data_IF_950495347826
#
_entry.id   IF_950495347826
#
_cell.length_a   1.000
_cell.length_b   1.000
_cell.length_c   1.000
_cell.angle_alpha   90.00
_cell.angle_beta   90.00
_cell.angle_gamma   90.00
#
_symmetry.space_group_name_H-M   'P 1'
#
loop_
_entity.id
_entity.type
_entity.pdbx_description
1 polymer ?
#
# COMPACT_ATOMS: atom_id res chain seq x y z
N UNK A 1 -42.00 9.32 14.73
CA UNK A 1 -40.74 9.89 14.34
C UNK A 1 -40.79 10.46 15.69
N UNK A 2 -41.28 11.03 16.57
CA UNK A 2 -41.71 12.38 17.66
C UNK A 2 -41.87 11.70 19.21
N UNK A 3 -42.07 10.60 18.87
CA UNK A 3 -42.66 9.85 20.20
C UNK A 3 -41.62 9.05 20.93
N UNK A 4 -40.43 8.70 20.81
CA UNK A 4 -38.81 8.13 21.68
C UNK A 4 -38.69 8.91 22.30
N UNK A 5 -38.27 10.33 22.20
CA UNK A 5 -37.48 11.45 22.75
C UNK A 5 -37.79 11.56 24.35
N UNK A 6 -39.34 11.33 24.29
CA UNK A 6 -40.32 12.36 25.70
C UNK A 6 -40.17 10.69 27.16
N UNK A 7 -39.14 9.90 27.21
CA UNK A 7 -39.38 8.97 27.99
C UNK A 7 -37.82 8.57 29.15
N UNK A 8 -37.20 9.42 28.83
CA UNK A 8 -35.63 9.70 29.01
C UNK A 8 -35.09 10.93 30.13
N UNK A 9 -36.07 11.89 30.55
CA UNK A 9 -35.41 12.72 31.10
C UNK A 9 -36.38 13.39 32.62
N UNK A 10 -37.25 12.08 33.09
CA UNK A 10 -38.12 12.22 34.28
C UNK A 10 -37.61 10.88 35.23
N UNK A 11 -36.48 10.55 35.17
CA UNK A 11 -35.62 9.86 36.62
C UNK A 11 -34.51 9.76 36.96
N UNK A 12 -34.09 10.63 37.53
CA UNK A 12 -33.19 11.50 38.75
C UNK A 12 -33.37 11.30 39.40
N UNK A 13 -33.54 10.19 40.22
CA UNK A 13 -33.27 9.93 42.13
C UNK A 13 -33.49 8.63 42.93
N UNK A 14 -32.78 7.80 42.60
CA UNK A 14 -32.89 6.86 44.31
C UNK A 14 -32.75 5.63 44.08
N UNK A 15 -31.58 4.90 44.57
CA UNK A 15 -31.64 3.61 44.82
C UNK A 15 -30.63 2.72 43.58
N UNK A 16 -29.42 2.79 44.43
CA UNK A 16 -28.97 1.19 43.67
C UNK A 16 -29.48 0.25 44.20
N UNK A 17 -29.97 -1.03 43.37
CA UNK A 17 -30.04 -1.86 43.39
C UNK A 17 -29.70 -2.94 42.17
N UNK A 18 -28.75 -3.51 42.61
CA UNK A 18 -28.18 -4.31 41.60
C UNK A 18 -29.13 -5.33 40.72
N UNK A 19 -29.71 -5.22 39.69
CA UNK A 19 -30.19 -6.27 38.58
C UNK A 19 -29.44 -6.87 37.55
N UNK A 20 -29.57 -7.30 36.99
CA UNK A 20 -29.16 -7.81 36.20
C UNK A 20 -29.96 -7.61 34.93
N UNK A 21 -30.28 -6.47 34.32
CA UNK A 21 -31.42 -6.18 33.67
C UNK A 21 -30.92 -6.81 32.43
N UNK A 22 -31.51 -8.17 31.93
CA UNK A 22 -31.40 -8.40 30.29
C UNK A 22 -32.11 -7.50 29.41
N UNK A 23 -31.29 -7.19 28.90
CA UNK A 23 -31.76 -6.07 27.83
C UNK A 23 -32.72 -7.00 27.03
N UNK A 24 -34.04 -6.49 27.06
CA UNK A 24 -35.19 -6.76 26.05
C UNK A 24 -34.44 -6.51 24.35
N UNK A 25 -33.96 -6.96 23.83
CA UNK A 25 -34.32 -6.47 22.16
C UNK A 25 -35.66 -6.71 21.78
N UNK A 26 -35.72 -5.60 20.84
CA UNK A 26 -37.32 -4.84 20.46
C UNK A 26 -37.09 -6.13 19.67
N UNK A 27 -39.03 -6.12 19.04
CA UNK A 27 -38.90 -7.94 18.77
C UNK A 27 -38.99 -8.42 17.30
N UNK A 28 -38.46 -6.99 16.60
CA UNK A 28 -37.83 -7.24 15.07
C UNK A 28 -36.47 -6.61 15.08
N UNK A 29 -35.24 -6.36 16.38
CA UNK A 29 -34.02 -6.02 16.42
C UNK A 29 -33.49 -7.47 16.71
N UNK A 30 -32.00 -6.98 16.53
CA UNK A 30 -30.56 -7.90 16.27
C UNK A 30 -29.54 -7.10 17.01
N UNK A 31 -28.55 -7.87 17.19
CA UNK A 31 -27.55 -7.20 17.70
C UNK A 31 -26.31 -7.60 16.57
N UNK A 32 -25.63 -6.12 16.24
CA UNK A 32 -24.77 -5.64 14.84
C UNK A 32 -23.24 -5.32 15.72
N UNK A 33 -22.63 -6.13 15.01
CA UNK A 33 -21.11 -5.58 15.99
C UNK A 33 -20.10 -5.24 15.16
N UNK A 34 -20.08 -4.11 15.78
CA UNK A 34 -19.06 -2.98 15.27
C UNK A 34 -17.90 -2.92 16.02
N UNK A 35 -16.83 -3.45 15.00
CA UNK A 35 -15.28 -3.40 15.39
C UNK A 35 -14.54 -1.44 15.45
N UNK A 36 -14.49 -1.09 16.32
CA UNK A 36 -13.57 0.20 16.72
C UNK A 36 -12.70 0.33 16.17
N UNK A 37 -11.68 1.84 15.95
CA UNK A 37 -10.75 2.23 15.33
C UNK A 37 -9.53 1.60 16.77
N UNK A 38 -10.24 1.12 17.86
CA UNK A 38 -8.76 0.87 18.99
C UNK A 38 -8.53 -1.12 18.75
N UNK A 39 -9.59 -1.33 17.92
CA UNK A 39 -9.98 -3.31 17.85
C UNK A 39 -10.41 -3.73 19.04
N UNK A 40 -11.29 -2.70 19.23
CA UNK A 40 -12.16 -3.78 20.50
C UNK A 40 -13.65 -3.86 19.41
N UNK A 41 -14.28 -4.58 19.93
CA UNK A 41 -16.03 -4.91 19.37
C UNK A 41 -16.96 -4.74 20.37
N UNK A 42 -17.64 -3.79 19.96
CA UNK A 42 -19.00 -3.42 20.77
C UNK A 42 -20.09 -4.11 19.68
N UNK A 43 -21.25 -4.42 20.36
CA UNK A 43 -22.80 -4.42 19.60
C UNK A 43 -23.86 -3.58 19.92
N UNK A 44 -24.17 -3.23 19.13
CA UNK A 44 -25.62 -2.49 18.51
C UNK A 44 -26.47 -3.10 18.79
N UNK A 45 -27.61 -3.18 19.16
CA UNK A 45 -29.14 -3.21 19.00
C UNK A 45 -29.81 -2.74 17.88
N UNK A 46 -30.39 -3.13 17.30
CA UNK A 46 -30.42 -2.42 15.50
C UNK A 46 -31.94 -3.44 14.58
N UNK A 47 -32.41 -1.98 13.79
CA UNK A 47 -33.70 -3.16 13.51
C UNK A 47 -33.15 -3.23 11.76
N UNK A 48 -33.14 -3.86 10.68
CA UNK A 48 -32.80 -3.96 9.28
C UNK A 48 -33.62 -2.72 8.91
N UNK A 49 -34.06 -1.89 9.05
CA UNK A 49 -34.90 -0.67 8.55
C UNK A 49 -34.25 0.76 9.22
N UNK A 50 -33.39 0.73 10.52
CA UNK A 50 -32.39 1.71 10.71
C UNK A 50 -31.47 2.41 9.73
N UNK A 51 -31.60 3.44 9.61
CA UNK A 51 -30.55 3.81 8.39
C UNK A 51 -29.70 4.03 9.00
N UNK A 52 -27.84 4.27 8.28
CA UNK A 52 -26.61 4.53 8.61
C UNK A 52 -26.78 5.57 9.16
N UNK A 53 -27.52 7.07 9.26
CA UNK A 53 -27.59 8.38 10.18
C UNK A 53 -27.79 8.03 11.95
N UNK A 54 -29.06 6.70 11.86
CA UNK A 54 -29.25 6.57 12.94
C UNK A 54 -27.96 5.09 13.54
N UNK A 55 -27.71 4.51 12.95
CA UNK A 55 -26.48 3.81 13.49
C UNK A 55 -25.13 4.80 13.60
N UNK A 56 -24.77 5.54 13.77
CA UNK A 56 -23.77 6.66 13.65
C UNK A 56 -24.49 6.86 14.79
N UNK A 57 -25.48 7.88 14.97
CA UNK A 57 -25.91 8.43 16.00
C UNK A 57 -26.17 7.61 17.36
N UNK A 58 -26.06 6.25 17.31
CA UNK A 58 -26.30 5.09 18.28
C UNK A 58 -24.66 5.31 18.89
N UNK A 59 -23.66 4.91 17.98
CA UNK A 59 -22.49 4.27 18.53
C UNK A 59 -21.64 6.09 18.63
N UNK A 60 -22.26 7.26 18.33
CA UNK A 60 -21.73 8.33 19.12
C UNK A 60 -22.18 8.34 20.41
N UNK A 61 -23.15 8.07 21.08
CA UNK A 61 -23.74 7.49 22.22
C UNK A 61 -22.61 6.85 23.30
N UNK A 62 -22.75 5.61 22.32
CA UNK A 62 -21.40 4.98 22.99
C UNK A 62 -20.06 5.05 23.12
N UNK A 63 -19.40 5.77 22.16
CA UNK A 63 -18.15 5.74 21.81
C UNK A 63 -17.42 7.16 22.29
N UNK A 64 -18.81 8.10 22.02
CA UNK A 64 -18.60 9.86 22.16
C UNK A 64 -17.39 9.95 20.56
N UNK A 65 -17.13 9.33 19.66
CA UNK A 65 -17.17 9.49 18.61
C UNK A 65 -18.40 10.28 17.81
N UNK A 66 -18.25 11.41 17.17
CA UNK A 66 -19.37 12.19 16.93
C UNK A 66 -19.76 12.11 15.35
N UNK A 67 -21.08 11.87 15.19
CA UNK A 67 -21.38 10.89 13.89
C UNK A 67 -21.28 11.47 12.53
N UNK A 68 -20.75 12.35 12.37
CA UNK A 68 -20.29 13.09 11.48
C UNK A 68 -18.60 12.77 11.31
N UNK A 69 -18.03 12.48 12.28
CA UNK A 69 -17.05 11.96 12.11
C UNK A 69 -16.58 10.04 11.72
N UNK A 70 -17.73 9.50 11.69
CA UNK A 70 -17.65 8.19 11.26
C UNK A 70 -18.03 7.64 10.20
N UNK A 71 -17.12 6.74 9.91
CA UNK A 71 -17.16 6.23 8.70
C UNK A 71 -17.50 4.76 8.39
N UNK A 72 -18.72 3.74 8.54
CA UNK A 72 -18.77 2.91 8.50
C UNK A 72 -18.60 2.17 7.30
N UNK A 73 -18.23 0.63 7.52
CA UNK A 73 -17.41 -0.35 5.98
C UNK A 73 -18.27 -1.58 6.67
N UNK A 74 -18.71 -2.17 5.97
CA UNK A 74 -19.42 -3.12 5.68
C UNK A 74 -19.00 -4.03 4.30
N UNK A 75 -18.19 -5.34 4.42
CA UNK A 75 -17.49 -6.01 3.44
C UNK A 75 -16.35 -5.16 2.91
N UNK A 76 -15.93 -4.26 3.56
CA UNK A 76 -14.79 -3.07 2.68
C UNK A 76 -15.91 -2.40 1.60
N UNK A 77 -17.12 -2.09 1.66
CA UNK A 77 -17.82 -1.40 1.22
C UNK A 77 -18.42 -0.25 2.32
N UNK A 78 -18.16 1.27 2.10
CA UNK A 78 -18.54 2.52 2.93
C UNK A 78 -20.16 2.50 2.43
N UNK A 79 -20.23 2.98 3.88
CA UNK A 79 -22.27 2.73 4.07
C UNK A 79 -22.34 4.29 3.67
N UNK A 80 -23.50 4.64 3.26
CA UNK A 80 -23.77 6.03 2.69
C UNK A 80 -25.39 6.23 3.89
N UNK A 81 -24.97 7.23 4.33
CA UNK A 81 -26.36 8.15 4.68
C UNK A 81 -27.35 8.33 4.49
N UNK A 82 -28.26 8.20 4.51
CA UNK A 82 -29.58 7.77 4.12
C UNK A 82 -30.00 6.72 3.83
N UNK A 83 -29.40 5.53 3.63
CA UNK A 83 -29.84 4.28 3.49
C UNK A 83 -29.95 3.66 4.66
N UNK A 84 -30.30 2.15 4.63
CA UNK A 84 -30.40 1.49 5.48
C UNK A 84 -29.67 -0.06 5.72
N UNK A 85 -30.05 -1.10 7.17
CA UNK A 85 -29.01 -1.59 6.48
C UNK A 85 -29.45 -3.17 6.15
N UNK A 86 -30.95 -2.74 5.70
CA UNK A 86 -31.01 -3.62 4.50
C UNK A 86 -31.12 -3.42 3.26
N UNK A 87 -30.53 -2.14 3.11
CA UNK A 87 -30.14 -1.94 1.45
C UNK A 87 -29.15 -2.14 1.36
N UNK A 88 -28.14 -2.54 2.39
CA UNK A 88 -26.41 -3.33 2.32
C UNK A 88 -26.83 -4.75 2.54
N UNK A 89 -27.70 -5.94 2.93
CA UNK A 89 -28.06 -6.82 3.33
C UNK A 89 -27.20 -7.25 4.68
N UNK A 90 -27.27 -6.57 5.47
CA UNK A 90 -26.59 -6.64 6.87
C UNK A 90 -27.33 -7.15 7.69
N UNK A 91 -27.48 -7.88 8.64
CA UNK A 91 -28.07 -9.27 9.03
C UNK A 91 -27.84 -9.21 10.48
N UNK A 92 -28.24 -10.08 11.32
CA UNK A 92 -27.70 -10.21 13.00
C UNK A 92 -26.34 -11.01 12.65
N UNK A 93 -25.39 -10.68 13.31
CA UNK A 93 -24.19 -11.12 13.68
C UNK A 93 -23.40 -10.60 12.47
N UNK A 94 -23.83 -9.61 11.69
CA UNK A 94 -22.63 -9.01 10.67
C UNK A 94 -22.20 -8.05 11.97
N UNK A 95 -20.46 -7.78 11.30
CA UNK A 95 -19.58 -6.85 11.95
C UNK A 95 -19.47 -5.77 10.83
N UNK A 96 -19.73 -4.53 11.68
CA UNK A 96 -18.76 -3.47 10.68
C UNK A 96 -17.56 -3.24 11.27
N UNK A 97 -17.14 -1.97 9.95
CA UNK A 97 -15.80 -1.51 10.63
C UNK A 97 -16.19 0.01 10.92
N UNK A 98 -15.70 0.49 11.93
CA UNK A 98 -15.79 1.95 12.42
C UNK A 98 -14.68 2.71 12.18
N UNK A 99 -14.36 3.58 11.35
CA UNK A 99 -13.31 4.42 11.33
C UNK A 99 -13.36 5.95 11.47
N UNK A 100 -13.08 6.52 12.01
CA UNK A 100 -12.75 8.00 12.45
C UNK A 100 -12.45 8.94 11.35
N UNK A 101 -12.85 10.08 11.01
CA UNK A 101 -12.39 11.22 10.03
C UNK A 101 -11.33 11.17 10.80
N UNK A 102 -9.73 10.36 10.00
CA UNK A 102 -8.65 11.01 10.37
C UNK A 102 -8.70 12.73 10.00
N UNK A 103 -8.08 13.36 11.20
CA UNK A 103 -7.93 14.91 10.85
C UNK A 103 -7.33 15.12 9.09
N UNK A 104 -8.40 15.65 7.91
CA UNK A 104 -7.99 15.92 6.66
C UNK A 104 -9.25 15.19 6.18
N UNK A 105 -9.97 16.12 5.29
CA UNK A 105 -11.15 15.48 4.40
C UNK A 105 -10.02 15.09 3.31
N UNK A 106 -9.97 14.22 2.46
CA UNK A 106 -9.36 14.06 1.38
C UNK A 106 -9.81 15.31 0.16
N UNK A 107 -8.94 16.42 0.18
CA UNK A 107 -8.58 17.46 -1.22
C UNK A 107 -8.55 17.16 -2.13
N UNK A 108 -9.33 17.82 -2.93
CA UNK A 108 -8.94 17.39 -4.55
C UNK A 108 -10.72 17.30 -5.12
N UNK A 109 -10.45 16.67 -6.38
CA UNK A 109 -11.50 16.10 -7.13
C UNK A 109 -11.58 14.76 -7.03
N UNK A 110 -13.16 14.28 -6.80
CA UNK A 110 -13.22 13.00 -6.26
C UNK A 110 -13.31 12.07 -7.87
N UNK A 111 -12.74 11.02 -7.49
CA UNK A 111 -12.29 9.91 -8.34
C UNK A 111 -13.05 8.55 -8.49
N UNK A 112 -14.14 8.34 -9.14
CA UNK A 112 -14.77 7.01 -9.45
C UNK A 112 -14.65 6.26 -10.77
N UNK A 113 -15.44 5.31 -10.74
CA UNK A 113 -15.26 4.68 -12.36
C UNK A 113 -15.75 5.36 -13.31
N UNK A 114 -16.75 5.84 -13.06
CA UNK A 114 -17.48 6.92 -13.78
C UNK A 114 -16.94 7.73 -14.61
N UNK A 115 -15.78 8.65 -13.16
CA UNK A 115 -15.08 9.62 -14.39
C UNK A 115 -13.53 9.07 -14.71
N UNK A 116 -13.59 8.12 -13.95
CA UNK A 116 -12.01 7.35 -14.59
C UNK A 116 -12.32 6.78 -15.93
N UNK A 117 -13.38 5.99 -16.38
CA UNK A 117 -13.95 5.14 -17.43
C UNK A 117 -14.27 6.57 -18.65
N UNK A 118 -14.75 7.37 -18.79
CA UNK A 118 -15.10 8.52 -19.85
C UNK A 118 -16.81 7.99 -19.99
N UNK A 119 -17.39 7.11 -19.29
CA UNK A 119 -19.02 6.40 -19.68
C UNK A 119 -19.61 7.59 -19.12
N UNK A 120 -20.37 7.93 -20.32
CA UNK A 120 -21.79 8.72 -20.38
C UNK A 120 -22.43 7.09 -20.28
N UNK A 121 -23.88 7.11 -19.20
CA UNK A 121 -24.73 6.28 -19.15
C UNK A 121 -25.04 5.83 -20.47
N UNK A 122 -25.03 4.49 -20.99
CA UNK A 122 -25.84 3.80 -21.87
C UNK A 122 -25.07 3.72 -23.20
N UNK A 123 -23.90 3.74 -23.33
CA UNK A 123 -22.91 2.81 -24.15
C UNK A 123 -21.75 2.28 -24.08
N UNK A 124 -21.14 0.96 -24.12
CA UNK A 124 -19.97 0.68 -24.31
C UNK A 124 -18.74 1.42 -25.14
N UNK A 125 -18.44 2.49 -24.10
CA UNK A 125 -17.57 3.38 -25.05
C UNK A 125 -16.06 2.59 -24.50
N UNK A 126 -15.21 2.37 -25.98
CA UNK A 126 -13.87 2.17 -25.82
C UNK A 126 -13.18 3.33 -25.02
N UNK A 127 -12.51 2.71 -24.18
CA UNK A 127 -11.62 3.89 -22.73
C UNK A 127 -10.38 4.30 -23.55
N UNK A 128 -10.33 5.55 -23.84
CA UNK A 128 -9.40 6.19 -24.32
C UNK A 128 -8.99 6.40 -22.58
N UNK A 129 -7.62 6.46 -23.21
CA UNK A 129 -6.35 6.66 -21.74
C UNK A 129 -7.00 7.68 -21.01
N UNK A 130 -6.83 7.14 -19.66
CA UNK A 130 -7.69 8.25 -18.92
C UNK A 130 -6.18 9.38 -18.06
N UNK A 131 -6.07 10.68 -18.55
CA UNK A 131 -4.99 11.04 -18.06
C UNK A 131 -5.13 11.90 -17.01
N UNK A 132 -4.92 12.15 -15.80
CA UNK A 132 -4.62 13.07 -14.74
C UNK A 132 -3.94 13.79 -15.20
N UNK A 133 -4.54 15.44 -15.05
CA UNK A 133 -3.12 16.73 -15.01
C UNK A 133 -2.84 17.51 -13.80
N UNK A 134 -2.05 18.41 -13.82
CA UNK A 134 -1.59 18.76 -12.70
C UNK A 134 -3.32 19.26 -11.31
N UNK A 135 -3.11 18.58 -10.34
CA UNK A 135 -3.95 18.55 -9.15
C UNK A 135 -4.03 17.66 -8.03
N UNK A 136 -5.21 17.32 -7.69
CA UNK A 136 -5.30 16.81 -6.35
C UNK A 136 -6.27 16.01 -6.46
N UNK A 137 -5.91 14.71 -6.31
CA UNK A 137 -7.29 13.71 -6.50
C UNK A 137 -7.51 13.09 -5.57
N UNK A 138 -8.91 12.02 -4.90
CA UNK A 138 -8.73 10.99 -4.08
C UNK A 138 -10.01 9.71 -4.53
N UNK A 139 -9.50 9.17 -4.55
CA UNK A 139 -10.63 7.72 -4.75
C UNK A 139 -11.63 7.78 -3.55
N UNK A 140 -13.24 7.90 -3.97
CA UNK A 140 -14.37 7.43 -3.31
C UNK A 140 -14.82 6.63 -2.92
N UNK A 141 -14.15 5.22 -3.81
CA UNK A 141 -15.27 3.91 -3.89
C UNK A 141 -13.73 3.08 -4.38
N UNK A 142 -13.77 2.01 -4.78
CA UNK A 142 -12.97 0.75 -5.34
C UNK A 142 -12.86 1.46 -7.08
N UNK A 143 -11.94 1.14 -7.63
CA UNK A 143 -12.16 1.53 -8.99
C UNK A 143 -11.15 0.66 -9.81
N UNK A 144 -11.74 0.17 -11.07
CA UNK A 144 -11.54 -0.90 -11.80
C UNK A 144 -10.97 -0.08 -13.22
N UNK A 145 -10.06 -0.22 -13.52
CA UNK A 145 -8.94 0.61 -14.53
C UNK A 145 -9.15 -0.30 -15.69
N UNK A 146 -9.38 -0.46 -17.17
CA UNK A 146 -9.29 -1.40 -18.37
C UNK A 146 -7.98 -0.91 -18.75
N UNK A 147 -7.22 0.09 -18.83
CA UNK A 147 -5.98 0.83 -19.39
C UNK A 147 -5.14 1.38 -18.20
N UNK A 148 -4.03 1.75 -18.45
CA UNK A 148 -3.47 2.09 -17.10
C UNK A 148 -3.94 3.77 -17.15
N UNK A 149 -3.77 4.22 -15.62
CA UNK A 149 -3.98 6.32 -15.68
C UNK A 149 -2.47 6.06 -16.04
N UNK A 150 -2.57 7.42 -16.84
CA UNK A 150 -1.82 7.98 -17.02
C UNK A 150 -1.49 9.28 -16.03
N UNK A 151 -0.47 9.77 -16.19
CA UNK A 151 -0.32 10.96 -15.04
C UNK A 151 0.99 11.87 -15.68
N UNK A 152 0.07 13.10 -16.15
CA UNK A 152 0.42 14.19 -16.56
C UNK A 152 0.99 15.53 -16.32
N UNK A 153 1.82 16.20 -14.93
CA UNK A 153 2.24 17.02 -14.67
C UNK A 153 2.12 16.71 -12.90
N UNK A 154 1.76 17.94 -12.22
CA UNK A 154 1.89 17.20 -10.66
C UNK A 154 0.91 17.04 -10.30
N UNK A 155 0.71 15.55 -9.97
CA UNK A 155 -0.52 15.36 -9.54
C UNK A 155 -0.49 14.57 -8.19
N UNK A 156 -1.28 14.73 -7.19
CA UNK A 156 -1.72 14.31 -5.83
C UNK A 156 -2.53 13.11 -5.78
N UNK A 157 -2.62 12.14 -5.67
CA UNK A 157 -3.72 11.22 -5.48
C UNK A 157 -3.75 10.81 -4.28
N UNK A 158 -5.15 10.47 -3.18
CA UNK A 158 -5.06 9.75 -2.25
C UNK A 158 -5.82 8.48 -2.32
N UNK A 159 -5.29 7.38 -2.20
CA UNK A 159 -6.44 6.21 -2.24
C UNK A 159 -6.98 6.19 -1.71
N UNK A 160 -7.60 7.03 0.13
CA UNK A 160 -8.29 6.86 0.55
C UNK A 160 -8.95 5.38 1.38
N UNK A 161 -8.04 4.72 1.44
CA UNK A 161 -8.37 3.85 1.47
C UNK A 161 -9.01 2.08 0.55
N UNK A 162 -9.19 2.88 -0.56
CA UNK A 162 -9.55 2.27 -1.49
C UNK A 162 -8.51 1.55 -2.51
N UNK A 163 -9.26 0.81 -3.57
CA UNK A 163 -8.56 -0.30 -4.29
C UNK A 163 -8.43 0.84 -5.76
N UNK A 164 -7.51 0.36 -6.23
CA UNK A 164 -7.51 1.11 -7.67
C UNK A 164 -6.79 -0.25 -8.54
N UNK A 165 -7.65 -0.93 -9.19
CA UNK A 165 -7.29 -1.90 -9.96
C UNK A 165 -6.96 -2.01 -11.45
N UNK A 166 -6.33 -2.46 -12.17
CA UNK A 166 -6.33 -2.78 -13.57
C UNK A 166 -6.89 -4.11 -13.93
N UNK A 167 -7.72 -4.46 -15.10
CA UNK A 167 -8.13 -5.70 -15.24
C UNK A 167 -7.49 -5.85 -16.92
N UNK A 168 -7.34 -4.69 -17.47
CA UNK A 168 -6.34 -4.70 -18.51
C UNK A 168 -4.91 -5.57 -18.58
N UNK A 169 -4.22 -5.75 -19.63
CA UNK A 169 -2.66 -5.63 -19.66
C UNK A 169 -2.41 -4.13 -18.86
N UNK A 170 -0.76 -4.33 -18.96
CA UNK A 170 -0.04 -3.19 -18.39
C UNK A 170 0.22 -3.15 -16.85
N UNK A 171 1.06 -1.21 -16.85
CA UNK A 171 0.67 -1.02 -15.72
C UNK A 171 -0.29 -0.72 -15.20
N UNK A 172 -0.87 -0.51 -13.85
CA UNK A 172 -1.68 0.30 -13.20
C UNK A 172 -2.07 2.01 -13.45
N UNK A 173 -0.18 2.53 -12.78
CA UNK A 173 -0.42 3.93 -13.43
C UNK A 173 1.21 3.78 -14.46
N UNK A 174 1.01 5.04 -15.12
CA UNK A 174 2.22 5.50 -16.13
C UNK A 174 2.54 6.97 -15.61
N UNK A 175 3.45 7.47 -15.28
CA UNK A 175 3.91 8.73 -14.75
C UNK A 175 4.77 8.90 -16.19
N UNK A 176 4.16 9.93 -17.17
CA UNK A 176 4.62 10.70 -18.40
C UNK A 176 5.57 11.61 -18.13
N UNK A 177 5.13 12.04 -17.24
CA UNK A 177 5.57 13.86 -17.02
C UNK A 177 4.89 14.63 -15.48
N UNK A 178 6.06 14.97 -14.60
CA UNK A 178 5.67 16.10 -13.62
C UNK A 178 5.82 14.92 -12.83
N UNK A 179 4.96 15.30 -11.71
CA UNK A 179 5.50 13.94 -10.21
C UNK A 179 4.33 13.88 -9.72
N UNK A 180 4.06 12.19 -9.27
CA UNK A 180 2.86 11.46 -8.96
C UNK A 180 3.12 11.48 -7.19
N UNK A 181 2.59 12.19 -6.70
CA UNK A 181 2.49 12.38 -4.97
C UNK A 181 1.34 11.59 -4.67
N UNK A 182 1.65 9.97 -3.94
CA UNK A 182 0.66 8.62 -3.85
C UNK A 182 0.49 9.22 -1.89
N UNK A 183 -0.48 9.23 -1.88
CA UNK A 183 -1.17 9.36 -0.49
C UNK A 183 -2.31 8.26 -0.26
N UNK A 184 -1.93 8.20 1.14
CA UNK A 184 -3.60 7.63 1.77
C UNK A 184 -4.28 7.87 2.96
N UNK A 185 -5.34 8.31 3.18
CA UNK A 185 -5.93 9.16 4.28
C UNK A 185 -6.40 8.24 5.00
N UNK A 186 -6.99 7.36 4.62
CA UNK A 186 -7.21 5.80 5.67
C UNK A 186 -6.76 4.38 5.62
N UNK A 187 -5.27 4.55 5.93
CA UNK A 187 -4.41 3.72 6.57
C UNK A 187 -5.06 2.74 7.37
N UNK A 188 -6.02 2.46 8.10
CA UNK A 188 -6.61 1.72 8.36
C UNK A 188 -7.29 0.50 7.44
N UNK A 189 -8.10 1.07 6.34
CA UNK A 189 -8.43 0.34 5.85
C UNK A 189 -8.15 -1.23 5.44
N UNK A 190 -8.53 -2.14 5.46
CA UNK A 190 -8.23 -4.00 5.25
C UNK A 190 -8.35 -4.48 4.04
N UNK A 191 -7.28 -4.83 3.12
CA UNK A 191 -7.12 -5.31 2.06
C UNK A 191 -7.20 -7.07 2.40
N UNK A 192 -7.59 -8.01 1.66
CA UNK A 192 -7.03 -9.48 1.58
C UNK A 192 -6.85 -9.83 0.63
N UNK A 193 -5.39 -10.41 0.48
CA UNK A 193 -5.08 -11.23 -0.19
C UNK A 193 -4.36 -12.58 -0.41
N UNK A 194 -4.28 -13.67 -1.08
CA UNK A 194 -3.37 -14.31 -1.34
C UNK A 194 -2.41 -15.05 -2.36
N UNK A 195 -1.44 -15.61 -2.03
CA UNK A 195 -0.57 -15.76 -2.72
C UNK A 195 -0.35 -17.02 -3.75
N UNK A 196 -0.20 -16.96 -4.74
CA UNK A 196 0.08 -18.03 -5.79
C UNK A 196 1.01 -17.10 -7.01
N UNK A 197 2.26 -18.67 -7.07
CA UNK A 197 3.82 -18.19 -7.35
C UNK A 197 4.10 -17.39 -7.00
N UNK A 198 4.40 -16.56 -5.64
CA UNK A 198 4.69 -15.53 -5.21
C UNK A 198 4.10 -14.10 -5.24
N UNK A 199 3.21 -14.43 -6.58
CA UNK A 199 2.49 -13.24 -7.11
C UNK A 199 1.15 -13.31 -6.15
N UNK A 200 0.78 -11.95 -5.38
CA UNK A 200 -0.62 -11.88 -4.80
C UNK A 200 -1.18 -11.30 -5.50
N UNK A 201 -2.83 -11.82 -5.00
CA UNK A 201 -3.74 -11.79 -5.60
C UNK A 201 -5.09 -10.94 -4.97
N UNK A 202 -5.77 -9.55 -5.16
CA UNK A 202 -6.19 -9.86 -4.03
C UNK A 202 -8.25 -10.16 -4.11
N UNK A 203 -8.55 -10.33 -2.86
CA UNK A 203 -9.69 -11.74 -2.53
C UNK A 203 -10.73 -10.63 -1.91
N UNK A 204 -11.75 -10.94 -2.10
CA UNK A 204 -13.40 -10.36 -1.58
C UNK A 204 -13.41 -10.59 -0.49
N UNK A 205 -13.27 -11.74 -0.06
CA UNK A 205 -13.17 -13.07 1.37
C UNK A 205 -11.99 -13.87 1.34
N UNK A 206 -11.35 -14.35 2.69
CA UNK A 206 -10.88 -15.27 2.74
C UNK A 206 -9.42 -15.09 3.01
N UNK A 207 -8.85 -14.51 2.22
CA UNK A 207 -7.74 -13.87 1.89
C UNK A 207 -6.86 -14.32 2.99
N UNK A 208 -5.37 -15.21 3.07
CA UNK A 208 -4.38 -15.24 4.21
C UNK A 208 -3.31 -14.15 4.48
N UNK A 209 -2.94 -13.37 3.30
CA UNK A 209 -2.52 -11.95 3.62
C UNK A 209 -2.91 -10.90 3.83
N UNK A 210 -2.54 -9.56 4.50
CA UNK A 210 -3.18 -8.74 4.85
C UNK A 210 -2.29 -7.66 4.81
N UNK A 211 -3.04 -6.19 4.10
CA UNK A 211 -2.72 -5.15 3.23
C UNK A 211 -3.76 -4.22 4.08
N UNK A 212 -2.81 -3.30 4.95
CA UNK A 212 -3.54 -1.94 4.98
C UNK A 212 -3.59 -0.48 4.38
N UNK A 213 -4.36 0.29 4.58
CA UNK A 213 -4.53 1.42 3.40
C UNK A 213 -5.36 0.72 1.92
N UNK A 214 -5.23 1.75 1.32
CA UNK A 214 -5.52 2.40 0.14
C UNK A 214 -4.57 1.25 -1.20
N UNK A 215 -4.87 0.63 -1.75
CA UNK A 215 -4.17 -0.45 -2.91
C UNK A 215 -4.05 0.08 -3.95
N UNK A 216 -3.23 -0.13 -4.67
CA UNK A 216 -2.39 -0.15 -6.58
C UNK A 216 -2.51 -1.54 -6.65
N UNK A 217 -3.24 -2.18 -7.33
CA UNK A 217 -2.64 -3.71 -8.08
C UNK A 217 -3.57 -4.34 -9.72
N UNK A 218 -2.96 -5.53 -9.71
CA UNK A 218 -3.76 -5.83 -11.20
C UNK A 218 -2.95 -6.13 -12.36
N UNK A 219 -1.72 -4.84 -12.05
CA UNK A 219 -0.78 -4.69 -13.01
C UNK A 219 0.10 -6.05 -13.49
N UNK A 220 -0.22 -6.18 -14.91
CA UNK A 220 0.48 -7.29 -15.62
C UNK A 220 0.81 -6.81 -16.71
N UNK A 221 2.32 -6.34 -16.72
CA UNK A 221 2.81 -5.75 -17.90
C UNK A 221 3.56 -5.92 -19.03
N UNK A 222 3.23 -7.96 -18.55
CA UNK A 222 3.91 -9.13 -19.71
C UNK A 222 5.57 -8.80 -19.99
N UNK A 223 5.90 -7.93 -21.23
CA UNK A 223 7.09 -8.19 -21.27
C UNK A 223 7.55 -7.00 -21.16
N UNK A 224 6.68 -6.23 -20.84
CA UNK A 224 6.80 -4.92 -20.62
C UNK A 224 7.53 -4.44 -18.91
N UNK A 225 7.75 -3.45 -18.40
CA UNK A 225 8.08 -3.08 -17.17
C UNK A 225 6.82 -2.39 -16.33
N UNK A 226 7.13 -2.36 -15.00
CA UNK A 226 6.61 -1.42 -13.97
C UNK A 226 5.24 -2.08 -13.85
N UNK A 227 5.01 -3.66 -13.46
CA UNK A 227 3.62 -3.77 -13.13
C UNK A 227 2.45 -2.89 -12.53
N UNK A 228 2.75 -2.54 -11.10
CA UNK A 228 1.99 -1.43 -10.43
C UNK A 228 2.22 0.14 -10.76
N UNK A 229 3.37 0.66 -11.54
CA UNK A 229 3.76 2.21 -11.26
C UNK A 229 5.09 2.01 -12.36
N UNK A 230 4.80 2.46 -13.69
CA UNK A 230 5.87 3.08 -14.46
C UNK A 230 6.37 4.86 -14.49
N UNK A 231 7.55 4.59 -13.93
CA UNK A 231 7.86 5.96 -13.82
C UNK A 231 8.88 5.86 -14.94
N UNK A 232 8.27 7.30 -15.87
CA UNK A 232 9.30 7.55 -17.23
C UNK A 232 10.38 8.37 -17.04
N UNK A 233 11.30 8.65 -17.59
CA UNK A 233 12.08 9.60 -17.82
C UNK A 233 11.71 10.71 -17.16
N UNK A 234 12.46 11.63 -16.56
CA UNK A 234 11.95 13.14 -16.34
C UNK A 234 10.79 13.46 -15.12
N UNK A 235 10.34 12.02 -15.17
CA UNK A 235 8.87 12.03 -14.07
C UNK A 235 9.45 11.86 -12.86
N UNK A 236 8.22 11.76 -12.20
CA UNK A 236 8.47 11.52 -10.49
C UNK A 236 7.58 10.74 -9.31
N UNK A 237 7.74 10.07 -9.10
CA UNK A 237 6.57 9.48 -7.91
C UNK A 237 7.23 9.62 -6.64
N UNK A 238 6.52 10.28 -5.45
CA UNK A 238 6.89 9.81 -4.19
C UNK A 238 5.27 9.31 -3.68
N UNK A 239 6.04 8.12 -2.97
CA UNK A 239 4.99 7.35 -2.43
C UNK A 239 5.43 7.71 -0.67
N UNK A 240 4.14 8.25 -0.03
CA UNK A 240 3.85 8.91 1.13
C UNK A 240 3.26 7.47 2.18
N UNK A 241 2.42 7.43 1.82
CA UNK A 241 0.92 6.03 2.22
C UNK A 241 0.45 5.24 0.65
N UNK A 242 -0.45 4.57 1.34
CA UNK A 242 -0.95 3.30 0.11
C UNK A 242 0.14 2.41 0.11
N UNK A 243 -0.63 0.91 -0.97
CA UNK A 243 -0.16 0.09 -0.99
C UNK A 243 0.16 -0.64 -2.36
N UNK A 244 1.09 -0.75 -3.27
CA UNK A 244 1.31 -1.61 -3.91
C UNK A 244 1.44 -3.05 -3.93
N UNK A 245 0.51 -3.54 -4.62
CA UNK A 245 0.50 -5.19 -4.23
C UNK A 245 0.45 -5.68 -5.17
N UNK A 246 0.96 -7.09 -5.70
CA UNK A 246 0.60 -8.59 -6.20
C UNK A 246 0.58 -7.57 -7.97
N UNK A 247 1.38 -6.96 -8.54
CA UNK A 247 1.82 -6.89 -9.99
C UNK A 247 2.81 -7.35 -10.82
N UNK A 248 2.55 -7.82 -11.28
CA UNK A 248 4.15 -8.65 -12.87
C UNK A 248 4.59 -7.43 -13.80
N UNK A 249 5.84 -7.99 -13.53
CA UNK A 249 6.32 -7.00 -14.99
C UNK A 249 7.59 -8.10 -15.77
N UNK A 250 8.32 -7.82 -16.58
CA UNK A 250 9.46 -8.12 -16.86
C UNK A 250 10.29 -7.67 -15.44
N UNK A 251 10.91 -6.16 -15.37
CA UNK A 251 11.61 -5.54 -14.43
C UNK A 251 10.47 -4.30 -13.71
N UNK A 252 10.56 -4.79 -12.21
CA UNK A 252 9.89 -3.69 -11.48
C UNK A 252 8.26 -4.20 -11.28
N UNK A 253 8.25 -5.46 -11.16
CA UNK A 253 6.35 -6.00 -10.93
C UNK A 253 5.97 -4.99 -9.75
N UNK A 254 6.51 -4.01 -8.57
CA UNK A 254 5.97 -3.23 -7.96
C UNK A 254 6.05 -1.60 -9.18
N UNK A 255 7.78 -1.27 -9.17
CA UNK A 255 7.69 0.32 -9.45
C UNK A 255 9.10 -0.61 -10.57
N UNK A 256 8.79 0.58 -11.54
CA UNK A 256 10.17 0.49 -12.36
C UNK A 256 10.38 2.36 -12.51
N UNK A 257 11.38 2.51 -12.33
CA UNK A 257 12.15 3.54 -12.80
C UNK A 257 13.10 3.68 -14.03
N UNK A 258 12.39 4.55 -14.89
CA UNK A 258 13.39 4.82 -16.32
C UNK A 258 14.13 5.54 -16.46
N UNK A 259 15.50 4.84 -17.07
CA UNK A 259 16.18 6.53 -17.34
C UNK A 259 16.04 6.72 -19.18
N UNK A 260 16.71 7.94 -19.42
CA UNK A 260 16.75 7.93 -21.05
C UNK A 260 18.24 8.00 -21.39
N UNK A 261 19.04 6.82 -21.54
CA UNK A 261 20.86 6.34 -21.75
C UNK A 261 21.29 7.77 -22.03
N UNK A 262 20.61 8.37 -23.52
CA UNK A 262 21.05 9.49 -24.18
C UNK A 262 21.07 10.96 -23.45
N UNK A 263 20.16 11.03 -22.99
CA UNK A 263 20.61 12.53 -22.47
C UNK A 263 20.42 12.42 -21.27
N UNK A 264 20.57 11.33 -20.16
CA UNK A 264 21.14 11.59 -18.66
C UNK A 264 19.86 12.01 -17.88
N UNK A 265 18.62 11.75 -18.79
CA UNK A 265 17.63 12.21 -17.97
C UNK A 265 17.03 11.18 -17.16
N UNK A 266 17.11 11.08 -15.73
CA UNK A 266 16.39 10.17 -15.08
C UNK A 266 14.98 10.25 -14.20
N UNK A 267 14.38 8.88 -14.31
CA UNK A 267 13.16 9.19 -13.58
C UNK A 267 13.68 9.11 -12.14
N UNK A 268 12.63 9.78 -11.43
CA UNK A 268 12.48 9.83 -9.90
C UNK A 268 11.71 8.76 -8.93
N UNK A 269 12.19 8.28 -8.27
CA UNK A 269 11.29 7.45 -7.20
C UNK A 269 11.74 7.91 -5.50
N UNK A 270 10.80 8.42 -5.17
CA UNK A 270 11.25 8.40 -3.57
C UNK A 270 10.16 8.07 -2.45
N UNK A 271 10.50 6.97 -1.61
CA UNK A 271 9.52 6.38 -0.76
C UNK A 271 9.93 6.84 0.57
N UNK A 272 8.82 7.63 1.17
CA UNK A 272 8.58 8.26 2.34
C UNK A 272 8.34 7.16 3.38
N UNK A 273 7.10 6.61 2.49
CA UNK A 273 5.93 5.40 3.19
C UNK A 273 5.34 4.78 2.76
N UNK A 274 4.39 3.79 2.99
CA UNK A 274 3.87 2.97 2.17
C UNK A 274 4.89 1.71 2.16
N UNK A 275 3.70 0.85 1.26
CA UNK A 275 3.99 -0.56 1.00
C UNK A 275 4.15 -1.38 -0.52
N UNK A 276 5.68 -1.88 -0.79
CA UNK A 276 5.24 -2.67 -1.94
C UNK A 276 5.59 -3.87 -1.78
N UNK A 277 4.38 -4.69 -1.86
CA UNK A 277 4.06 -6.54 -1.59
C UNK A 277 3.72 -6.83 -2.42
N UNK A 278 4.34 -8.82 -2.37
CA UNK A 278 4.03 -9.64 -3.40
C UNK A 278 3.80 -9.46 -4.53
N UNK A 279 5.06 -8.64 -5.34
CA UNK A 279 4.73 -7.96 -6.43
C UNK A 279 6.18 -9.11 -6.92
N UNK A 280 6.06 -9.13 -8.43
CA UNK A 280 6.94 -10.00 -9.18
C UNK A 280 7.68 -9.97 -10.82
N UNK A 281 8.79 -10.08 -10.76
CA UNK A 281 9.37 -9.65 -11.80
C UNK A 281 10.16 -11.06 -12.58
N UNK A 282 10.12 -10.95 -14.10
CA UNK A 282 10.26 -12.27 -14.70
C UNK A 282 11.50 -11.96 -15.38
N UNK A 283 12.18 -10.92 -15.58
CA UNK A 283 13.80 -10.77 -16.20
C UNK A 283 14.59 -11.91 -15.56
N UNK A 284 15.51 -12.44 -16.38
CA UNK A 284 16.46 -13.51 -16.14
C UNK A 284 18.13 -12.46 -15.25
N UNK A 285 17.80 -11.29 -15.75
CA UNK A 285 18.86 -9.89 -15.18
C UNK A 285 18.65 -9.23 -14.29
N UNK A 286 18.28 -8.16 -14.36
CA UNK A 286 18.29 -6.79 -13.51
C UNK A 286 16.80 -6.83 -13.02
N UNK A 287 16.11 -7.42 -12.74
CA UNK A 287 14.78 -7.86 -11.91
C UNK A 287 13.60 -6.36 -11.52
N UNK A 288 14.34 -6.93 -10.21
CA UNK A 288 13.83 -6.04 -9.25
C UNK A 288 12.51 -6.63 -8.73
N UNK A 289 12.04 -7.36 -7.85
CA UNK A 289 10.13 -7.97 -7.89
C UNK A 289 9.29 -6.56 -7.51
N UNK A 290 9.68 -6.12 -6.46
CA UNK A 290 9.52 -5.10 -5.97
C UNK A 290 9.60 -3.36 -6.61
N UNK A 291 11.14 -3.39 -6.74
CA UNK A 291 11.48 -2.18 -7.46
C UNK A 291 12.63 -2.51 -7.92
N UNK A 292 13.05 -2.34 -9.46
CA UNK A 292 13.54 -2.22 -10.80
C UNK A 292 14.36 -0.42 -10.94
N UNK A 293 15.55 -0.05 -10.31
CA UNK A 293 15.65 0.83 -10.46
C UNK A 293 16.67 1.49 -11.08
N UNK A 294 15.99 1.72 -12.48
CA UNK A 294 17.46 2.43 -13.66
C UNK A 294 16.96 3.93 -14.05
N UNK A 295 16.92 4.89 -12.72
CA UNK A 295 16.34 5.80 -12.72
C UNK A 295 17.10 6.71 -11.21
N UNK A 296 17.05 7.79 -10.35
CA UNK A 296 17.09 7.96 -8.91
C UNK A 296 16.17 7.49 -8.08
N UNK A 297 16.35 6.63 -7.78
CA UNK A 297 15.73 6.25 -6.57
C UNK A 297 16.35 6.30 -4.87
N UNK A 298 15.29 7.00 -3.96
CA UNK A 298 15.62 7.32 -2.47
C UNK A 298 14.59 7.06 -1.36
N UNK A 299 15.07 6.05 -0.73
CA UNK A 299 13.88 5.37 0.06
C UNK A 299 14.69 5.69 1.68
N UNK A 300 13.76 6.38 2.53
CA UNK A 300 14.00 7.11 3.84
C UNK A 300 13.09 6.43 4.55
N UNK A 301 11.65 5.52 4.21
CA UNK A 301 10.84 4.95 5.19
C UNK A 301 9.81 3.89 4.13
N UNK A 302 9.41 3.40 4.49
CA UNK A 302 8.07 2.66 4.17
C UNK A 302 8.58 1.17 4.07
N UNK A 303 8.34 0.15 3.04
CA UNK A 303 8.34 -1.19 3.20
C UNK A 303 8.00 -2.05 2.07
N UNK A 304 8.94 -2.61 1.82
CA UNK A 304 9.34 -3.44 0.12
C UNK A 304 9.32 -5.03 1.09
N UNK A 305 7.84 -5.86 0.98
CA UNK A 305 8.03 -7.48 1.41
C UNK A 305 7.55 -8.18 0.33
N UNK A 306 8.39 -9.51 0.55
CA UNK A 306 7.71 -10.60 -0.13
C UNK A 306 7.31 -10.40 -1.69
N UNK A 307 8.42 -9.66 -2.15
CA UNK A 307 8.78 -9.51 -3.90
C UNK A 307 9.22 -10.44 -4.49
N UNK A 308 9.64 -11.05 -5.49
CA UNK A 308 10.18 -12.29 -6.10
C UNK A 308 10.61 -11.72 -7.86
N UNK A 309 11.88 -11.47 -7.79
CA UNK A 309 12.37 -11.84 -9.18
C UNK A 309 12.45 -13.15 -9.49
N UNK A 310 12.00 -13.75 -10.40
CA UNK A 310 11.39 -15.27 -10.61
C UNK A 310 12.62 -15.87 -11.55
N UNK A 311 13.56 -15.29 -11.73
CA UNK A 311 14.69 -15.82 -12.32
C UNK A 311 15.70 -15.11 -12.47
N UNK A 312 15.88 -13.27 -12.10
CA UNK A 312 16.86 -12.56 -12.11
C UNK A 312 17.04 -12.34 -10.51
N UNK A 313 17.45 -11.21 -10.12
CA UNK A 313 18.15 -10.30 -9.00
C UNK A 313 17.35 -9.45 -8.63
N UNK A 314 17.22 -8.78 -7.16
CA UNK A 314 16.72 -8.17 -6.17
C UNK A 314 15.53 -8.14 -5.93
N UNK A 315 15.33 -9.45 -5.50
CA UNK A 315 13.70 -9.76 -5.15
C UNK A 315 13.09 -8.37 -4.79
N UNK A 316 13.55 -7.64 -3.85
CA UNK A 316 12.94 -6.85 -3.30
C UNK A 316 13.44 -5.38 -3.83
N UNK A 317 15.08 -5.28 -4.06
CA UNK A 317 15.07 -4.12 -5.08
C UNK A 317 16.65 -4.54 -5.70
N UNK A 318 16.04 -3.91 -7.35
CA UNK A 318 17.08 -4.16 -8.48
C UNK A 318 18.05 -2.58 -8.38
N UNK A 319 18.68 -2.33 -8.14
CA UNK A 319 19.50 -0.79 -8.81
C UNK A 319 20.60 -0.42 -9.58
N UNK A 320 20.45 -0.37 -10.46
CA UNK A 320 21.61 0.45 -11.37
C UNK A 320 22.12 1.49 -11.96
N UNK A 321 21.67 2.29 -10.97
CA UNK A 321 21.69 3.84 -11.33
C UNK A 321 21.95 4.43 -9.91
N UNK A 322 21.57 5.86 -9.74
CA UNK A 322 21.66 6.58 -7.99
C UNK A 322 20.61 5.71 -6.96
N UNK A 323 21.21 5.31 -6.15
CA UNK A 323 20.47 4.82 -5.38
C UNK A 323 20.90 5.48 -3.50
N UNK A 324 19.71 5.86 -3.00
CA UNK A 324 19.91 5.92 -1.56
C UNK A 324 18.86 5.97 -0.44
N UNK A 325 19.25 4.97 -0.04
CA UNK A 325 18.63 4.25 1.79
C UNK A 325 19.21 5.08 2.68
N UNK A 326 18.44 5.26 3.65
CA UNK A 326 18.13 5.84 5.00
C UNK A 326 17.02 5.87 5.95
N UNK A 327 16.92 6.01 7.16
CA UNK A 327 16.00 6.39 7.84
C UNK A 327 15.23 4.87 7.96
N UNK A 328 14.20 4.50 7.81
CA UNK A 328 13.35 3.67 8.50
C UNK A 328 12.54 2.84 7.42
N UNK A 329 13.96 2.88 6.46
CA UNK A 329 13.45 1.75 5.71
C UNK A 329 13.43 0.49 5.61
N UNK A 330 12.50 -0.78 5.02
CA UNK A 330 13.10 -2.00 5.11
C UNK A 330 12.53 -2.79 3.86
N UNK A 331 12.89 -3.71 3.92
CA UNK A 331 13.24 -4.65 3.01
C UNK A 331 13.21 -5.95 3.52
N UNK A 332 12.31 -6.62 3.44
CA UNK A 332 12.04 -8.49 3.95
C UNK A 332 11.41 -9.18 3.31
N UNK A 333 11.87 -10.54 3.70
CA UNK A 333 10.90 -11.84 2.67
C UNK A 333 11.34 -11.90 1.31
N UNK A 334 11.70 -11.05 0.38
CA UNK A 334 11.94 -10.94 -0.79
C UNK A 334 12.82 -12.01 -1.41
N UNK A 335 12.21 -12.63 -2.65
CA UNK A 335 13.56 -13.54 -3.06
C UNK A 335 13.78 -13.65 -4.63
N UNK A 336 14.86 -14.24 -4.86
CA UNK A 336 15.86 -14.02 -6.16
C UNK A 336 15.96 -15.55 -6.85
N UNK A 337 15.84 -15.55 -7.68
CA UNK A 337 15.94 -16.98 -8.33
C UNK A 337 17.39 -17.02 -9.56
N UNK A 338 17.77 -15.81 -9.51
CA UNK A 338 19.18 -15.92 -10.51
C UNK A 338 19.89 -16.90 -10.26
N UNK A 339 20.63 -17.52 -10.73
CA UNK A 339 21.54 -18.37 -10.78
C UNK A 339 23.47 -18.42 -10.01
N UNK A 340 23.72 -16.75 -10.10
CA UNK A 340 24.69 -16.25 -9.53
C UNK A 340 25.19 -15.86 -8.17
N UNK A 341 24.08 -15.29 -7.60
CA UNK A 341 23.36 -15.38 -6.33
C UNK A 341 22.49 -14.92 -6.02
N UNK A 342 21.44 -14.95 -5.43
CA UNK A 342 20.23 -15.48 -4.45
C UNK A 342 19.95 -13.89 -3.25
N UNK A 343 20.24 -12.88 -4.15
CA UNK A 343 20.04 -11.39 -3.73
C UNK A 343 18.71 -11.22 -3.09
N UNK A 344 18.02 -11.97 -2.45
CA UNK A 344 16.85 -12.06 -2.03
C UNK A 344 16.43 -10.31 -1.58
N UNK A 345 16.69 -9.70 -0.61
CA UNK A 345 17.05 -7.84 -0.36
C UNK A 345 16.86 -7.56 -1.73
N UNK A 346 18.10 -7.92 -1.93
CA UNK A 346 18.82 -6.56 -3.01
C UNK A 346 20.26 -6.42 -3.95
N UNK A 347 20.12 -6.54 -5.14
CA UNK A 347 20.84 -6.20 -6.00
C UNK A 347 21.37 -5.04 -6.39
N UNK A 348 22.89 -4.22 -5.66
CA UNK A 348 23.05 -2.97 -6.26
C UNK A 348 24.47 -2.79 -7.16
N UNK A 349 24.15 -2.42 -8.32
CA UNK A 349 25.15 -2.43 -9.19
C UNK A 349 25.03 -1.06 -10.29
N UNK A 350 25.50 0.08 -9.44
CA UNK A 350 25.42 1.33 -10.34
C UNK A 350 26.64 1.13 -11.33
N UNK A 351 26.43 1.83 -12.44
CA UNK A 351 27.51 2.17 -13.19
C UNK A 351 28.65 3.11 -12.88
N UNK A 352 30.06 3.05 -13.59
CA UNK A 352 31.08 3.54 -12.74
C UNK A 352 30.25 5.73 -12.34
N UNK A 353 29.44 5.63 -13.05
CA UNK A 353 28.65 7.37 -13.17
C UNK A 353 28.02 7.88 -12.57
N UNK A 354 27.19 6.77 -11.50
CA UNK A 354 26.59 6.70 -10.29
C UNK A 354 27.15 6.53 -9.17
N UNK A 355 25.83 6.49 -8.25
CA UNK A 355 26.92 5.86 -6.72
C UNK A 355 25.42 5.32 -6.06
N UNK A 356 25.50 4.67 -5.24
CA UNK A 356 24.37 3.94 -4.45
C UNK A 356 24.96 4.31 -3.07
N UNK A 357 23.94 4.73 -1.91
CA UNK A 357 24.38 4.75 -0.60
C UNK A 357 23.47 4.34 -0.09
N UNK A 358 23.87 3.30 1.27
CA UNK A 358 23.18 2.67 1.94
C UNK A 358 23.51 3.46 3.50
N UNK A 359 22.54 4.25 3.87
CA UNK A 359 22.72 5.01 5.30
C UNK A 359 21.87 5.08 6.61
N UNK A 360 21.29 3.54 6.40
CA UNK A 360 20.33 3.17 7.46
C UNK A 360 19.41 1.92 7.08
N UNK A 361 17.96 1.73 7.75
CA UNK A 361 17.34 0.62 7.01
C UNK A 361 17.21 -0.59 7.76
N UNK A 362 16.82 -1.43 7.12
CA UNK A 362 16.19 -2.96 7.69
C UNK A 362 16.70 -3.68 6.76
N UNK A 363 17.34 -5.01 6.28
CA UNK A 363 17.65 -5.70 5.35
C UNK A 363 17.52 -7.16 5.58
N UNK A 364 16.49 -7.88 5.20
CA UNK A 364 16.48 -9.23 5.94
C UNK A 364 15.98 -9.79 4.22
N UNK A 365 17.48 -10.73 3.89
CA UNK A 365 17.60 -11.59 2.56
C UNK A 365 19.06 -10.95 2.63
N UNK A 366 19.32 -11.78 1.13
CA UNK A 366 20.44 -11.63 0.80
C UNK A 366 21.07 -10.34 0.30
N UNK A 367 22.13 -8.99 0.29
CA UNK A 367 22.58 -8.06 -0.34
C UNK A 367 23.99 -8.18 -0.98
N UNK A 368 23.61 -7.78 -2.42
CA UNK A 368 24.84 -7.93 -3.45
C UNK A 368 25.10 -6.30 -3.32
N UNK A 369 26.27 -6.22 -3.35
CA UNK A 369 26.61 -4.63 -2.79
C UNK A 369 28.07 -4.54 -3.84
N UNK A 370 28.01 -3.86 -5.08
CA UNK A 370 28.83 -4.12 -6.14
C UNK A 370 29.63 -2.73 -5.97
N UNK A 371 30.93 -2.70 -6.77
CA UNK A 371 31.51 -1.49 -7.17
C UNK A 371 30.47 0.36 -7.28
N UNK A 372 30.91 1.31 -6.84
CA UNK A 372 30.68 2.47 -6.50
C UNK A 372 28.83 2.31 -5.75
N UNK A 373 29.36 1.52 -4.46
CA UNK A 373 28.28 1.54 -3.47
C UNK A 373 28.86 1.47 -2.14
N UNK A 374 28.59 2.73 -1.52
CA UNK A 374 29.03 2.59 -0.04
C UNK A 374 28.02 1.88 0.78
N UNK A 375 27.97 1.51 1.78
CA UNK A 375 27.41 1.17 3.29
C UNK A 375 27.62 2.07 4.24
N UNK A 376 27.24 3.14 4.79
CA UNK A 376 27.90 3.53 5.74
C UNK A 376 26.93 3.48 7.13
N UNK A 377 25.39 2.87 7.33
CA UNK A 377 25.09 2.26 8.49
C UNK A 377 23.63 1.01 7.57
N UNK A 378 22.73 0.77 8.77
CA UNK A 378 21.55 -0.22 8.48
C UNK A 378 21.96 -1.60 9.42
N UNK A 379 20.89 -2.34 9.19
CA UNK A 379 21.01 -3.39 9.89
C UNK A 379 20.66 -5.00 9.06
N UNK A 380 21.47 -5.41 8.28
CA UNK A 380 21.59 -6.93 7.36
C UNK A 380 21.64 -8.23 8.49
N UNK A 381 20.21 -9.03 7.88
CA UNK A 381 20.12 -10.04 8.35
C UNK A 381 20.66 -11.35 7.61
N UNK A 382 20.55 -11.14 6.32
CA UNK A 382 20.99 -11.81 5.60
C UNK A 382 22.98 -11.97 5.07
N UNK A 383 23.03 -12.56 4.26
CA UNK A 383 24.66 -12.47 3.77
C UNK A 383 24.87 -10.75 2.37
N UNK A 384 25.63 -10.58 2.98
CA UNK A 384 26.37 -9.44 2.44
C UNK A 384 27.54 -9.60 1.10
N UNK A 385 27.43 -9.91 0.28
CA UNK A 385 28.56 -10.00 -0.78
C UNK A 385 29.01 -8.57 -1.01
N UNK A 386 30.18 -7.80 -0.72
CA UNK A 386 31.01 -6.76 -0.85
C UNK A 386 31.64 -6.87 -2.38
N UNK A 387 31.74 -6.03 -3.01
CA UNK A 387 32.54 -5.33 -4.20
C UNK A 387 32.89 -3.84 -3.72
N UNK A 388 32.38 -3.15 -2.99
CA UNK A 388 31.72 -1.86 -3.18
C UNK A 388 32.76 -1.11 -1.36
N UNK A 389 31.88 -0.39 -0.58
CA UNK A 389 32.58 0.01 -0.01
C UNK A 389 31.63 0.27 1.50
N UNK A 390 32.13 -0.53 2.85
CA UNK A 390 31.73 -0.67 4.01
C UNK A 390 32.01 0.18 4.80
N UNK A 391 31.71 1.18 5.53
CA UNK A 391 31.90 1.78 6.74
C UNK A 391 31.34 1.55 7.75
N UNK A 392 30.13 1.26 7.74
CA UNK A 392 29.56 1.27 9.04
C UNK A 392 28.39 0.29 8.95
N UNK A 393 27.94 -0.45 9.84
CA UNK A 393 26.11 -1.28 9.79
C UNK A 393 26.59 -2.10 10.69
N UNK A 394 25.50 -2.83 10.84
CA UNK A 394 24.87 -3.95 11.80
C UNK A 394 24.86 -5.43 10.57
N UNK A 395 26.05 -5.78 10.73
CA UNK A 395 25.90 -7.85 10.16
C UNK A 395 25.28 -8.75 11.33
N UNK A 396 24.40 -9.55 10.65
CA UNK A 396 23.87 -10.56 11.50
C UNK A 396 24.62 -12.00 10.94
N UNK A 397 24.83 -12.22 9.28
CA UNK A 397 25.49 -12.71 9.14
C UNK A 397 26.67 -12.61 8.16
N UNK A 398 27.39 -13.32 7.69
CA UNK A 398 28.96 -13.04 6.84
C UNK A 398 28.67 -11.90 6.28
N UNK A 399 30.03 -11.37 5.66
CA UNK A 399 30.46 -10.28 4.88
C UNK A 399 31.36 -11.15 3.95
N UNK A 400 30.83 -11.57 2.90
CA UNK A 400 32.13 -12.35 2.01
C UNK A 400 32.40 -10.91 1.24
N UNK A 401 33.96 -10.36 1.56
CA UNK A 401 34.10 -9.31 0.66
C UNK A 401 35.08 -10.00 -0.36
N UNK A 402 34.53 -9.72 -1.96
CA UNK A 402 35.84 -10.13 -2.78
C UNK A 402 36.58 -8.80 -3.25
N UNK A 403 36.13 -7.81 -3.63
CA UNK A 403 37.12 -6.47 -3.67
C UNK A 403 36.92 -5.28 -3.22
N UNK A 404 36.13 -5.65 -2.56
CA UNK A 404 35.79 -4.25 -1.41
C UNK A 404 36.23 -4.07 -0.35
N UNK A 405 36.09 -2.98 0.37
CA UNK A 405 36.61 -1.76 2.10
C UNK A 405 35.83 -2.08 2.57
N UNK A 406 36.33 -3.05 3.85
CA UNK A 406 35.66 -3.38 5.04
C UNK A 406 36.79 -2.02 5.78
N UNK A 407 35.84 -2.07 7.43
CA UNK A 407 36.60 -1.95 8.28
C UNK A 407 37.54 -2.73 8.65
N UNK A 408 38.50 -2.59 9.82
CA UNK A 408 39.41 -3.39 10.22
C UNK A 408 38.69 -3.83 10.88
N UNK A 409 37.96 -3.82 11.74
CA UNK A 409 37.04 -3.94 12.84
C UNK A 409 35.83 -4.02 12.53
N UNK A 410 34.87 -4.29 11.65
CA UNK A 410 33.48 -4.40 11.60
C UNK A 410 32.95 -4.74 12.68
N UNK A 411 32.05 -4.50 13.00
CA UNK A 411 31.26 -5.15 14.34
C UNK A 411 29.87 -6.18 13.85
N UNK A 412 30.72 -7.28 13.54
CA UNK A 412 29.67 -8.41 13.50
C UNK A 412 29.00 -8.18 14.80
N UNK A 413 28.29 -8.41 15.26
CA UNK A 413 27.17 -9.21 16.11
C UNK A 413 26.39 -10.15 15.69
N UNK A 414 27.52 -11.64 15.97
CA UNK A 414 26.93 -13.14 15.53
C UNK A 414 26.62 -13.51 16.95
N UNK A 415 25.26 -13.78 17.39
CA UNK A 415 24.61 -13.94 18.26
C UNK A 415 24.84 -15.86 17.89
N UNK A 416 25.97 -16.40 19.02
CA UNK A 416 26.39 -17.24 19.43
C UNK A 416 24.72 -18.84 18.78
#
# INVERSE_FOLDING_TARGET
MKRRFLALVLAGCLAAVLSTAAWATSPTGFYLNVELPSGETIALDVESGDSIDNVKEELEMKTKIAAGEQHLYYGGKLLVDGRTLANYNIQKGSTLLLTTKIKGTPAGEKLTEENMSGSTIGAPVTISEKTLNSGTYYLCNNVKLTQALVIQGDVTLDLNGFVLKITGSGSVIKIESGTLTLVDSHPAAIHKFNATNDLWSLQESGGKETVRGGIITGGNAGYNDGGGVYVCPGAGLVMRGGSIVGCKAQQGGGVYVADKNEAKTLGRFTMEGGSIAGCVATDESYSGGGVANHGDFTMTGGTIRSCTATAGHGGGICSVRQLHISGSAVVTDCTAGGSYVSSGAMLISPDSTYTAIIAGGTFDGNVVNNKSTTITGGTFSGEVQNSGVIENGQFNRAVNNYEGTVPSSPRFYADG
#
